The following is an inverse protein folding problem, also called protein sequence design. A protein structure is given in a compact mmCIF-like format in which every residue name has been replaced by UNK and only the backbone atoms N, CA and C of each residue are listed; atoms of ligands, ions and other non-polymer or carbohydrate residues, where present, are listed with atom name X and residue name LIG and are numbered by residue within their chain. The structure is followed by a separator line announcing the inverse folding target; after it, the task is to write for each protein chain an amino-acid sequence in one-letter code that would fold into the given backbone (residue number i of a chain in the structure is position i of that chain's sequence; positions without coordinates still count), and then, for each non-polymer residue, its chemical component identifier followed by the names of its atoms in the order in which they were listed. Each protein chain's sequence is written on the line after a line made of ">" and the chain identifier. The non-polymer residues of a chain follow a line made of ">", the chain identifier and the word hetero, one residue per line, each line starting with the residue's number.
data_IF_331580834980
#
_entry.id   IF_331580834980
#
_cell.length_a   1.000
_cell.length_b   1.000
_cell.length_c   1.000
_cell.angle_alpha   90.00
_cell.angle_beta   90.00
_cell.angle_gamma   90.00
#
_symmetry.space_group_name_H-M   'P 1'
#
loop_
_entity.id
_entity.type
_entity.pdbx_description
1 polymer ?
#
# COMPACT_ATOMS: atom_id res chain seq x y z
N UNK A 1 -15.62 6.43 -0.88
CA UNK A 1 -14.40 6.46 -0.63
C UNK A 1 -14.11 7.96 0.21
N UNK A 2 -15.20 8.37 0.92
CA UNK A 2 -15.09 9.37 1.91
C UNK A 2 -15.24 8.81 3.25
N UNK A 3 -15.20 9.11 4.20
CA UNK A 3 -14.89 8.67 5.57
C UNK A 3 -16.33 9.37 6.05
N UNK A 4 -17.38 8.89 6.73
CA UNK A 4 -18.57 9.50 7.29
C UNK A 4 -17.53 10.17 8.40
N UNK A 5 -18.45 11.03 9.07
CA UNK A 5 -17.75 11.58 10.39
C UNK A 5 -18.08 10.74 11.44
N UNK A 6 -18.79 9.68 11.35
CA UNK A 6 -19.20 8.86 12.53
C UNK A 6 -17.65 8.15 12.34
N UNK A 7 -17.25 7.97 11.26
CA UNK A 7 -15.79 7.37 11.37
C UNK A 7 -14.70 7.67 12.29
N UNK A 8 -14.84 8.85 12.32
CA UNK A 8 -13.49 10.23 13.07
C UNK A 8 -13.71 10.07 14.43
N UNK A 9 -15.29 10.41 14.79
CA UNK A 9 -15.97 10.04 16.05
C UNK A 9 -15.36 8.86 16.99
N UNK A 10 -16.07 7.67 16.06
CA UNK A 10 -15.76 5.93 16.79
C UNK A 10 -14.24 5.65 16.88
N UNK A 11 -13.78 6.12 15.82
CA UNK A 11 -12.54 5.59 15.39
C UNK A 11 -12.57 4.61 14.92
N UNK A 12 -13.64 3.89 14.16
CA UNK A 12 -14.13 3.03 12.65
C UNK A 12 -14.15 3.22 11.60
N UNK A 13 -13.09 2.96 10.83
CA UNK A 13 -13.52 3.08 9.38
C UNK A 13 -13.83 1.89 8.78
N UNK A 14 -14.80 2.13 7.90
CA UNK A 14 -15.60 0.85 7.29
C UNK A 14 -14.67 0.01 6.50
N UNK A 15 -13.82 1.08 5.80
CA UNK A 15 -12.74 0.12 4.64
C UNK A 15 -11.44 -0.34 5.23
N UNK A 16 -11.23 -1.77 5.41
CA UNK A 16 -10.51 -2.35 5.87
C UNK A 16 -9.32 -2.45 4.64
N UNK A 17 -9.39 -1.92 3.86
CA UNK A 17 -7.95 -1.94 2.80
C UNK A 17 -7.30 -0.65 2.61
N UNK A 18 -5.90 -0.91 1.51
CA UNK A 18 -5.13 0.23 1.71
C UNK A 18 -5.73 1.16 0.08
N UNK A 19 -5.99 2.23 0.45
CA UNK A 19 -6.29 3.35 -0.63
C UNK A 19 -5.40 3.71 -1.62
N UNK A 20 -4.48 4.06 -0.82
CA UNK A 20 -3.08 4.87 -1.24
C UNK A 20 -2.81 4.43 -2.98
N UNK A 21 -3.13 3.41 -3.42
CA UNK A 21 -2.74 2.56 -4.80
C UNK A 21 -3.41 2.98 -5.18
N UNK A 22 -5.03 3.51 -5.17
CA UNK A 22 -5.74 3.90 -6.12
C UNK A 22 -6.02 5.40 -5.83
N UNK A 23 -6.47 6.37 -4.79
CA UNK A 23 -6.12 7.55 -4.32
C UNK A 23 -4.76 8.23 -4.50
N UNK A 24 -4.02 7.67 -4.30
CA UNK A 24 -2.95 8.48 -4.12
C UNK A 24 -1.82 8.64 -5.42
N UNK A 25 -1.42 9.54 -5.84
CA UNK A 25 -0.77 9.64 -6.99
C UNK A 25 0.91 10.19 -6.40
N UNK A 26 2.12 9.15 -6.71
CA UNK A 26 3.20 9.48 -6.14
C UNK A 26 4.48 9.94 -7.53
N UNK A 27 4.76 11.32 -7.57
CA UNK A 27 5.67 11.40 -8.62
C UNK A 27 7.09 11.44 -7.88
N UNK A 28 7.94 11.10 -8.39
CA UNK A 28 9.45 11.38 -7.82
C UNK A 28 10.20 12.14 -8.97
N UNK A 29 11.14 12.93 -8.51
CA UNK A 29 12.26 14.22 -8.80
C UNK A 29 12.55 13.34 -10.39
N UNK A 30 12.74 12.52 -10.69
CA UNK A 30 13.18 12.21 -12.03
C UNK A 30 12.10 12.26 -12.90
N UNK A 31 10.45 12.27 -12.69
CA UNK A 31 8.89 12.56 -13.25
C UNK A 31 8.80 10.91 -13.15
N UNK A 32 9.07 9.99 -12.61
CA UNK A 32 8.48 8.23 -12.49
C UNK A 32 7.40 8.26 -11.28
N UNK A 33 6.20 8.07 -12.13
CA UNK A 33 4.93 8.02 -11.11
C UNK A 33 5.26 6.40 -11.08
N UNK A 34 4.61 6.39 -9.27
CA UNK A 34 4.49 5.22 -8.55
C UNK A 34 2.95 5.46 -8.41
N UNK A 35 2.51 4.27 -7.81
CA UNK A 35 0.88 4.02 -7.46
C UNK A 35 0.92 4.29 -5.41
N UNK A 36 2.58 4.14 -5.47
CA UNK A 36 2.72 4.01 -3.69
C UNK A 36 4.05 4.44 -3.32
N UNK A 37 3.97 5.38 -2.26
CA UNK A 37 5.41 6.14 -2.16
C UNK A 37 6.01 4.90 -1.25
N UNK A 38 5.83 4.01 -0.62
CA UNK A 38 6.46 2.77 0.15
C UNK A 38 7.02 2.02 -0.81
N UNK A 39 6.71 2.33 -2.52
CA UNK A 39 7.36 1.06 -3.13
C UNK A 39 8.10 1.75 -4.71
N UNK A 40 8.82 2.84 -4.23
CA UNK A 40 9.39 3.36 -5.31
C UNK A 40 10.03 2.73 -6.40
N UNK A 41 10.21 1.39 -6.37
CA UNK A 41 10.53 0.80 -8.07
C UNK A 41 9.55 0.47 -8.79
N UNK A 42 8.07 0.50 -8.29
CA UNK A 42 7.04 0.10 -9.49
C UNK A 42 6.81 1.01 -9.86
N UNK A 43 7.58 1.53 -11.32
CA UNK A 43 6.93 2.34 -12.14
C UNK A 43 6.21 2.33 -13.06
N UNK A 44 4.91 3.21 -12.79
CA UNK A 44 4.06 2.85 -14.18
C UNK A 44 3.95 3.66 -14.84
N UNK A 45 4.94 4.73 -15.04
CA UNK A 45 5.02 5.73 -16.31
C UNK A 45 6.00 6.60 -15.80
N UNK A 46 6.34 7.73 -16.47
CA UNK A 46 7.37 8.41 -16.35
C UNK A 46 7.19 10.33 -17.38
N UNK A 47 6.86 11.19 -16.28
CA UNK A 47 5.93 12.29 -16.70
C UNK A 47 7.19 13.25 -17.91
N UNK A 48 8.13 12.31 -17.80
CA UNK A 48 9.37 13.09 -18.68
C UNK A 48 9.72 12.96 -20.21
N UNK A 49 8.80 11.81 -20.00
CA UNK A 49 9.04 10.67 -21.83
C UNK A 49 7.92 10.81 -21.83
N UNK A 50 6.69 10.02 -21.07
CA UNK A 50 5.28 10.07 -21.31
C UNK A 50 4.81 11.55 -21.30
N UNK A 51 3.47 11.37 -22.32
CA UNK A 51 2.75 12.33 -22.29
C UNK A 51 2.34 13.34 -21.29
N UNK A 52 1.16 12.67 -20.79
CA UNK A 52 -0.24 13.09 -19.59
C UNK A 52 0.02 12.21 -18.22
N UNK A 53 -0.39 12.41 -17.22
CA UNK A 53 -0.64 11.88 -16.30
C UNK A 53 -1.84 11.08 -16.12
N UNK A 54 -2.53 11.21 -16.67
CA UNK A 54 -4.12 10.88 -17.31
C UNK A 54 -3.76 9.42 -17.88
N UNK A 55 -3.04 9.24 -18.79
CA UNK A 55 -2.46 8.47 -19.34
C UNK A 55 -1.57 7.36 -18.73
N UNK A 56 -0.99 7.90 -17.71
CA UNK A 56 0.15 6.87 -16.97
C UNK A 56 -0.49 6.19 -15.81
N UNK A 57 -1.51 7.13 -15.04
CA UNK A 57 -2.65 6.94 -14.05
C UNK A 57 -3.75 6.28 -14.72
N UNK A 58 -4.23 4.99 -13.93
CA UNK A 58 -5.32 4.26 -14.43
C UNK A 58 -4.70 3.41 -15.81
N UNK A 59 -3.78 3.04 -16.26
CA UNK A 59 -2.51 2.24 -17.39
C UNK A 59 -2.62 0.85 -17.07
N UNK A 60 -2.56 -0.42 -17.77
CA UNK A 60 -2.46 -1.38 -17.33
C UNK A 60 -1.55 -2.03 -15.95
N UNK A 61 -0.27 -0.80 -16.01
CA UNK A 61 0.48 -1.35 -14.72
C UNK A 61 -0.11 -0.80 -13.49
N UNK A 62 -0.86 0.35 -13.93
CA UNK A 62 -1.50 0.69 -12.57
C UNK A 62 -2.57 -0.65 -11.59
N UNK A 63 -3.92 -0.75 -13.03
CA UNK A 63 -4.66 -1.29 -12.50
C UNK A 63 -3.84 -2.68 -12.20
N UNK A 64 -3.23 -3.17 -12.55
CA UNK A 64 -2.34 -4.47 -12.23
C UNK A 64 -2.02 -4.46 -10.98
N UNK A 65 -1.25 -3.57 -10.55
CA UNK A 65 -0.86 -2.97 -9.10
C UNK A 65 -2.24 -3.25 -8.10
N UNK A 66 -3.34 -2.09 -8.84
CA UNK A 66 -4.34 -2.53 -7.37
C UNK A 66 -5.01 -3.88 -7.57
N UNK A 67 -5.35 -4.64 -8.07
CA UNK A 67 -5.29 -5.58 -8.67
C UNK A 67 -4.80 -6.78 -7.68
N UNK A 68 -3.40 -6.62 -7.76
CA UNK A 68 -2.72 -7.35 -6.95
C UNK A 68 -2.44 -7.01 -5.12
N UNK A 69 -2.95 -5.80 -5.05
CA UNK A 69 -3.08 -5.67 -3.95
C UNK A 69 -4.14 -5.63 -3.03
N UNK A 70 -5.34 -5.61 -3.75
CA UNK A 70 -6.58 -6.01 -3.32
C UNK A 70 -6.90 -7.61 -3.07
N UNK A 71 -5.65 -8.28 -3.54
CA UNK A 71 -5.98 -9.87 -3.50
C UNK A 71 -4.51 -10.19 -2.61
N UNK A 72 -3.64 -8.58 -1.73
CA UNK A 72 -2.81 -9.03 -1.01
C UNK A 72 -1.48 -9.75 -1.26
N UNK A 73 -1.65 -10.17 -2.64
CA UNK A 73 -0.16 -10.74 -3.73
C UNK A 73 0.90 -9.69 -3.41
N UNK A 74 1.10 -8.59 -2.23
CA UNK A 74 2.16 -7.70 -2.74
C UNK A 74 2.70 -7.85 -0.94
N UNK A 75 3.63 -8.71 -1.34
CA UNK A 75 4.76 -8.68 0.05
C UNK A 75 5.13 -7.38 0.72
N UNK A 76 5.05 -6.41 -0.14
CA UNK A 76 5.79 -5.60 0.83
C UNK A 76 4.96 -5.11 1.59
N UNK A 77 3.65 -4.90 1.27
CA UNK A 77 2.49 -4.33 1.99
C UNK A 77 2.19 -4.68 2.73
N UNK A 78 2.23 -6.01 3.06
CA UNK A 78 2.21 -7.04 4.68
C UNK A 78 3.29 -6.10 5.98
N UNK A 79 4.22 -5.51 5.39
CA UNK A 79 4.82 -5.08 6.12
C UNK A 79 5.04 -3.34 5.93
N UNK A 80 4.02 -2.69 5.54
CA UNK A 80 3.70 -1.45 5.65
C UNK A 80 3.71 -0.35 6.56
N UNK A 81 3.65 0.56 6.70
CA UNK A 81 4.28 1.47 7.68
C UNK A 81 3.13 2.47 8.07
N UNK A 82 1.95 2.32 6.81
CA UNK A 82 1.02 3.05 6.93
C UNK A 82 -0.64 2.28 6.73
N UNK A 83 -0.22 0.94 7.44
CA UNK A 83 -1.54 0.55 7.06
C UNK A 83 -2.53 1.61 7.65
N UNK A 84 -4.00 1.56 6.34
CA UNK A 84 -5.02 1.97 6.77
C UNK A 84 -6.24 1.46 7.86
N UNK A 85 -5.86 0.21 7.80
CA UNK A 85 -6.31 -0.30 8.89
C UNK A 85 -5.00 -1.04 10.37
N UNK A 86 -5.55 -0.57 11.60
CA UNK A 86 -5.21 -1.37 12.13
C UNK A 86 -5.29 -3.01 12.51
N UNK A 87 -4.07 -3.96 12.34
CA UNK A 87 -4.19 -5.34 12.49
C UNK A 87 -5.39 -5.63 13.33
N UNK A 88 -6.40 -6.40 13.25
CA UNK A 88 -6.78 -7.10 14.53
C UNK A 88 -6.07 -7.76 15.48
N UNK A 89 -5.89 -7.85 16.43
CA UNK A 89 -5.37 -8.54 17.63
C UNK A 89 -5.03 -9.87 17.35
N UNK A 90 -5.41 -10.67 16.34
CA UNK A 90 -4.77 -11.89 16.06
C UNK A 90 -3.67 -11.92 14.65
N UNK A 91 -4.00 -10.99 13.80
CA UNK A 91 -2.71 -10.82 13.04
C UNK A 91 -1.27 -9.65 13.63
N UNK A 92 -1.67 -9.20 14.66
CA UNK A 92 -0.86 -8.41 15.77
C UNK A 92 0.26 -9.85 16.38
N UNK A 93 -0.77 -10.71 17.01
CA UNK A 93 -0.13 -11.72 17.65
C UNK A 93 0.77 -12.64 16.59
N UNK A 94 0.15 -13.33 15.18
CA UNK A 94 0.96 -13.58 14.53
C UNK A 94 2.37 -12.99 14.05
N UNK A 95 2.87 -11.54 14.30
CA UNK A 95 3.49 -10.64 13.95
C UNK A 95 4.50 -11.06 14.74
N UNK A 96 3.98 -11.36 16.68
CA UNK A 96 4.82 -11.23 17.65
C UNK A 96 5.47 -12.48 17.60
N UNK A 97 4.53 -13.49 17.48
CA UNK A 97 4.94 -14.62 17.29
C UNK A 97 6.41 -15.02 16.33
N UNK A 98 6.04 -14.82 14.94
CA UNK A 98 7.06 -15.09 13.88
C UNK A 98 8.81 -13.87 14.22
N UNK A 99 8.61 -12.82 14.63
CA UNK A 99 9.73 -12.00 15.31
C UNK A 99 10.18 -12.27 16.81
N UNK A 100 9.65 -13.50 17.23
CA UNK A 100 10.06 -14.40 18.42
C UNK A 100 10.97 -15.06 17.56
N UNK A 101 10.39 -15.98 16.75
CA UNK A 101 10.58 -17.00 16.13
C UNK A 101 12.05 -17.08 15.69
N UNK A 102 11.97 -15.64 14.94
CA UNK A 102 13.19 -14.77 13.56
C UNK A 102 14.35 -14.85 14.71
N UNK A 103 13.90 -14.42 16.29
CA UNK A 103 15.31 -13.84 17.32
C UNK A 103 15.54 -15.34 17.98
N UNK A 104 14.90 -16.43 17.79
CA UNK A 104 15.33 -17.20 18.65
C UNK A 104 16.50 -18.02 17.63
N UNK A 105 16.14 -18.34 16.08
CA UNK A 105 16.90 -18.73 15.17
C UNK A 105 18.17 -18.20 14.98
N UNK A 106 18.63 -16.99 15.24
CA UNK A 106 19.31 -15.99 15.46
C UNK A 106 20.11 -16.30 16.54
N UNK A 107 19.84 -16.94 17.30
CA UNK A 107 20.14 -17.20 18.51
C UNK A 107 20.84 -18.72 18.94
N UNK A 108 21.01 -19.36 18.03
CA UNK A 108 21.72 -20.52 17.53
C UNK A 108 22.31 -21.02 16.95
#
# INVERSE_FOLDING_TARGET
>A
DIAPDEAFICAEYGIRRCLACSTLVTINPNGDVTPCPFYPKYVIGNLFRDERLDEVWGNRKHREFVRLQRRAQIMICSNCVMPTFYPAFPANLRYYFNRAGEKVLNLI
#
